data_IF_451008612713
#
_entry.id   IF_451008612713
#
_cell.length_a   1.000
_cell.length_b   1.000
_cell.length_c   1.000
_cell.angle_alpha   90.00
_cell.angle_beta   90.00
_cell.angle_gamma   90.00
#
_symmetry.space_group_name_H-M   'P 1'
#
loop_
_entity.id
_entity.type
_entity.pdbx_description
1 polymer ?
#
# COMPACT_ATOMS: atom_id res chain seq x y z
N UNK A 1 -17.28 -13.31 17.80
CA UNK A 1 -16.07 -13.37 16.54
C UNK A 1 -17.42 -13.76 15.36
N UNK A 2 -17.10 -13.09 14.35
CA UNK A 2 -18.05 -13.03 13.21
C UNK A 2 -17.15 -13.54 12.30
N UNK A 3 -17.26 -15.19 12.05
CA UNK A 3 -17.08 -15.50 10.69
C UNK A 3 -18.50 -15.77 10.47
N UNK A 4 -17.97 -15.31 8.71
CA UNK A 4 -19.14 -15.37 7.84
C UNK A 4 -18.52 -15.77 6.09
N UNK A 5 -19.17 -16.80 5.61
CA UNK A 5 -19.01 -17.48 4.73
C UNK A 5 -19.81 -17.11 3.22
N UNK A 6 -19.56 -16.95 2.33
CA UNK A 6 -20.02 -16.69 0.77
C UNK A 6 -19.69 -17.64 -0.30
N UNK A 7 -20.73 -17.45 -1.30
CA UNK A 7 -19.75 -18.10 -2.30
C UNK A 7 -20.17 -17.55 -3.63
N UNK A 8 -19.48 -16.67 -4.20
CA UNK A 8 -18.85 -15.76 -5.14
C UNK A 8 -18.72 -15.97 -6.95
N UNK A 9 -18.84 -16.42 -7.74
CA UNK A 9 -18.46 -16.44 -8.74
C UNK A 9 -18.17 -18.30 -8.82
N UNK A 10 -18.72 -18.86 -8.32
CA UNK A 10 -18.25 -20.40 -7.64
C UNK A 10 -17.28 -20.35 -6.94
N UNK A 11 -16.94 -19.51 -6.32
CA UNK A 11 -15.51 -19.37 -5.19
C UNK A 11 -16.09 -18.94 -3.45
N UNK A 12 -15.76 -19.60 -2.32
CA UNK A 12 -15.68 -19.44 -1.30
C UNK A 12 -15.05 -18.55 -0.72
N UNK A 13 -15.65 -17.75 -0.08
CA UNK A 13 -15.19 -16.69 0.55
C UNK A 13 -15.56 -16.39 1.89
N UNK A 14 -14.30 -16.47 2.63
CA UNK A 14 -14.36 -16.64 4.18
C UNK A 14 -13.91 -14.96 4.76
N UNK A 15 -15.04 -14.59 5.35
CA UNK A 15 -14.64 -13.31 6.32
C UNK A 15 -14.86 -13.73 7.37
N UNK A 16 -13.95 -13.01 8.41
CA UNK A 16 -13.55 -12.85 10.04
C UNK A 16 -13.45 -10.96 10.18
N UNK A 17 -14.59 -10.39 11.00
CA UNK A 17 -13.81 -9.11 11.60
C UNK A 17 -13.22 -9.40 12.95
N UNK A 18 -12.21 -9.10 13.18
CA UNK A 18 -11.54 -8.85 13.84
C UNK A 18 -12.17 -7.22 15.02
N UNK A 19 -11.84 -7.63 16.06
CA UNK A 19 -11.99 -6.82 17.17
C UNK A 19 -11.32 -5.41 17.22
N UNK A 20 -9.92 -5.36 16.47
CA UNK A 20 -9.15 -4.19 15.87
C UNK A 20 -9.89 -3.55 15.08
N UNK A 21 -11.07 -3.61 14.60
CA UNK A 21 -11.49 -3.60 12.94
C UNK A 21 -11.03 -3.85 12.10
N UNK A 22 -10.06 -4.86 11.89
CA UNK A 22 -9.72 -5.39 10.75
C UNK A 22 -10.35 -6.72 10.04
N UNK A 23 -10.94 -6.17 8.86
CA UNK A 23 -11.60 -7.20 8.32
C UNK A 23 -10.17 -8.35 7.02
N UNK A 24 -10.55 -9.24 7.50
CA UNK A 24 -9.89 -10.75 6.98
C UNK A 24 -10.89 -11.42 5.73
N UNK A 25 -10.20 -11.55 4.87
CA UNK A 25 -11.00 -12.24 3.89
C UNK A 25 -9.87 -12.93 2.98
N UNK A 26 -10.27 -14.39 3.56
CA UNK A 26 -9.65 -15.96 2.64
C UNK A 26 -10.96 -16.12 1.99
N UNK A 27 -9.60 -16.56 0.45
CA UNK A 27 -10.27 -17.49 -0.71
C UNK A 27 -9.35 -18.65 -0.41
N UNK A 28 -9.98 -19.96 -0.24
CA UNK A 28 -9.52 -21.34 -0.25
C UNK A 28 -9.41 -21.32 -1.82
N UNK A 29 -8.09 -21.39 -2.23
CA UNK A 29 -7.78 -22.23 -3.62
C UNK A 29 -6.77 -23.38 -3.59
N UNK A 30 -8.02 -24.42 -3.45
CA UNK A 30 -7.66 -26.17 -3.13
C UNK A 30 -6.53 -26.54 -5.05
N UNK A 31 -5.54 -27.32 -4.70
CA UNK A 31 -4.59 -27.76 -5.55
C UNK A 31 -4.21 -26.34 -6.12
N UNK A 32 -3.90 -25.42 -6.17
CA UNK A 32 -2.98 -24.42 -6.18
C UNK A 32 -1.90 -24.18 -4.95
N UNK A 33 -0.42 -24.32 -5.80
CA UNK A 33 0.80 -24.27 -4.87
C UNK A 33 1.25 -22.59 -4.53
N UNK A 34 0.78 -21.90 -5.08
CA UNK A 34 0.75 -20.39 -5.35
C UNK A 34 -0.15 -19.98 -4.54
N UNK A 35 0.23 -19.09 -3.28
CA UNK A 35 0.08 -18.50 -2.38
C UNK A 35 0.02 -16.72 -2.68
N UNK A 36 -0.91 -16.17 -1.97
CA UNK A 36 -1.09 -14.62 -2.11
C UNK A 36 -1.74 -13.94 -1.04
N UNK A 37 -0.99 -13.14 -0.02
CA UNK A 37 -1.48 -12.62 0.90
C UNK A 37 -1.39 -10.81 0.35
N UNK A 38 -2.72 -9.78 0.70
CA UNK A 38 -2.07 -8.17 0.78
C UNK A 38 -2.71 -7.68 1.85
N UNK A 39 -2.23 -7.05 1.90
CA UNK A 39 -2.68 -5.86 3.41
C UNK A 39 -3.02 -4.83 2.90
N UNK A 40 -4.53 -4.33 2.72
CA UNK A 40 -4.65 -3.03 1.93
C UNK A 40 -5.32 -2.30 3.13
N UNK A 41 -4.71 -0.76 2.98
CA UNK A 41 -5.13 0.34 3.80
C UNK A 41 -5.89 1.41 3.18
N UNK A 42 -6.96 1.87 3.48
CA UNK A 42 -8.17 2.36 2.80
C UNK A 42 -7.50 3.61 3.24
N UNK A 43 -5.78 4.59 2.17
CA UNK A 43 -5.96 5.56 2.62
C UNK A 43 -4.73 5.65 1.08
N UNK A 44 -5.38 6.47 0.55
CA UNK A 44 -4.55 6.80 -0.62
C UNK A 44 -3.94 8.57 -0.88
N UNK A 45 -3.81 8.43 -2.37
CA UNK A 45 -3.13 10.03 -2.73
C UNK A 45 -4.23 11.22 -2.64
N UNK A 46 -5.56 10.67 -2.67
CA UNK A 46 -6.35 11.68 -2.40
C UNK A 46 -7.19 12.00 -1.09
N UNK A 47 -5.89 11.56 -0.24
CA UNK A 47 -6.58 11.16 1.09
C UNK A 47 -5.38 12.32 1.75
N UNK A 48 -5.41 13.74 1.44
CA UNK A 48 -4.96 14.81 1.75
C UNK A 48 -5.39 15.50 3.33
N UNK A 49 -7.16 15.21 3.70
CA UNK A 49 -7.57 15.86 4.54
C UNK A 49 -8.40 15.06 4.96
N UNK A 50 -8.09 14.04 6.89
CA UNK A 50 -8.79 13.27 7.05
C UNK A 50 -8.85 13.66 8.38
N UNK A 51 -9.71 12.42 9.13
CA UNK A 51 -9.68 12.75 11.16
C UNK A 51 -9.27 10.79 11.11
N UNK A 52 -7.60 11.16 11.86
CA UNK A 52 -7.09 9.72 12.36
C UNK A 52 -8.13 8.82 13.62
N UNK A 53 -8.32 7.58 13.29
CA UNK A 53 -8.89 6.70 14.35
C UNK A 53 -8.88 7.52 15.57
N UNK A 54 -9.62 7.69 16.65
CA UNK A 54 -9.01 8.13 17.85
C UNK A 54 -8.98 9.47 17.85
N UNK A 55 -8.76 10.36 16.79
CA UNK A 55 -8.85 12.31 16.79
C UNK A 55 -9.65 12.54 17.08
N UNK A 56 -9.71 14.12 16.83
CA UNK A 56 -11.02 14.67 17.12
C UNK A 56 -11.17 15.92 16.15
N UNK A 57 -9.89 16.11 15.73
CA UNK A 57 -9.40 17.06 14.61
C UNK A 57 -8.62 16.66 13.41
N UNK A 58 -9.10 17.41 12.41
CA UNK A 58 -8.59 17.09 10.71
C UNK A 58 -7.05 17.23 10.92
N UNK A 59 -6.52 16.67 10.36
CA UNK A 59 -5.52 16.22 9.76
C UNK A 59 -4.68 16.55 8.75
N UNK A 60 -4.02 17.51 8.44
CA UNK A 60 -3.48 17.76 6.81
C UNK A 60 -2.50 17.40 6.17
N UNK A 61 -2.08 16.22 5.56
CA UNK A 61 -0.61 15.90 4.82
C UNK A 61 -0.85 16.81 3.12
N UNK A 62 0.88 16.49 3.24
CA UNK A 62 1.07 16.81 1.57
C UNK A 62 0.50 15.66 0.67
N UNK A 63 0.55 16.56 -0.43
CA UNK A 63 0.25 15.14 -1.86
C UNK A 63 1.40 14.50 -1.75
N UNK A 64 1.06 12.93 -1.97
CA UNK A 64 1.91 12.22 -2.54
C UNK A 64 2.60 11.23 -0.93
N UNK A 65 1.56 12.07 0.00
CA UNK A 65 2.40 11.03 1.87
C UNK A 65 1.76 9.95 1.63
N UNK A 66 0.69 9.12 0.98
CA UNK A 66 0.70 7.83 0.77
C UNK A 66 1.39 6.56 0.28
N UNK A 67 2.17 7.69 -1.01
CA UNK A 67 3.21 6.76 -1.72
C UNK A 67 4.15 6.93 -0.97
N UNK A 68 5.25 7.65 -0.21
CA UNK A 68 5.88 7.99 0.81
C UNK A 68 6.02 6.85 1.78
N UNK A 69 4.66 6.80 2.43
CA UNK A 69 4.62 5.64 3.10
C UNK A 69 4.52 3.94 2.62
N UNK A 70 3.99 3.69 1.44
CA UNK A 70 4.36 3.27 0.68
C UNK A 70 5.96 2.72 0.70
N UNK A 71 6.84 3.25 -0.09
CA UNK A 71 7.99 3.34 0.07
C UNK A 71 8.98 2.75 1.48
N UNK A 72 8.82 3.85 2.21
CA UNK A 72 8.52 4.16 3.38
C UNK A 72 8.81 2.62 4.41
N UNK A 73 7.90 1.76 4.34
CA UNK A 73 7.29 0.72 5.30
C UNK A 73 8.16 -0.48 4.98
N UNK A 74 8.84 -0.22 3.89
CA UNK A 74 9.75 -1.23 3.96
C UNK A 74 11.01 -1.54 4.38
N UNK A 75 11.55 -0.12 4.98
CA UNK A 75 12.77 -0.03 5.56
C UNK A 75 12.50 0.35 7.00
N UNK A 76 13.51 -1.04 7.18
CA UNK A 76 13.20 -1.22 9.12
C UNK A 76 14.64 -1.49 9.65
N UNK A 77 14.72 -0.96 10.91
CA UNK A 77 16.05 -0.89 11.80
C UNK A 77 16.92 -2.08 11.30
N UNK A 78 16.75 -3.20 10.78
CA UNK A 78 17.44 -3.74 10.38
C UNK A 78 17.74 -4.47 8.86
N UNK A 79 17.13 -3.56 8.33
CA UNK A 79 17.52 -3.89 6.89
C UNK A 79 16.17 -3.64 6.16
N UNK A 80 15.89 -3.90 4.86
CA UNK A 80 14.88 -3.53 3.86
C UNK A 80 14.27 -5.54 3.61
N UNK A 81 12.70 -4.96 4.28
CA UNK A 81 11.71 -5.93 4.33
C UNK A 81 11.74 -6.95 2.68
N UNK A 82 12.17 -6.20 1.57
CA UNK A 82 11.99 -6.76 0.56
C UNK A 82 13.09 -8.15 0.80
N UNK A 83 14.66 -8.19 0.86
CA UNK A 83 15.64 -8.92 0.62
C UNK A 83 15.03 -10.12 1.82
N UNK A 84 14.52 -9.77 3.00
CA UNK A 84 13.84 -10.82 3.60
C UNK A 84 12.70 -11.63 3.24
N UNK A 85 12.05 -10.90 1.93
CA UNK A 85 10.84 -11.49 1.56
C UNK A 85 11.50 -12.63 0.26
N UNK A 86 12.33 -12.15 -0.19
CA UNK A 86 13.47 -12.76 -1.50
C UNK A 86 14.09 -14.01 -0.65
N UNK A 87 14.69 -13.98 0.42
CA UNK A 87 15.65 -15.05 0.98
C UNK A 87 14.44 -16.28 1.73
N UNK A 88 13.27 -16.09 1.50
CA UNK A 88 12.25 -17.17 1.91
C UNK A 88 11.55 -17.66 0.61
N UNK A 89 11.94 -17.27 -0.66
CA UNK A 89 11.77 -17.30 -1.86
C UNK A 89 9.97 -16.77 -2.38
N UNK A 90 9.33 -15.60 -1.72
CA UNK A 90 8.80 -15.16 -1.51
C UNK A 90 9.29 -14.08 -2.65
N UNK A 91 7.86 -13.30 -3.45
CA UNK A 91 7.83 -11.99 -4.50
C UNK A 91 6.87 -10.83 -3.65
N UNK A 92 7.19 -10.05 -2.65
CA UNK A 92 6.73 -9.38 -2.21
C UNK A 92 6.45 -7.60 -3.24
N UNK A 93 5.46 -6.75 -2.99
CA UNK A 93 5.49 -5.60 -3.56
C UNK A 93 4.33 -4.88 -3.02
N UNK A 94 4.04 -3.60 -3.59
CA UNK A 94 3.55 -2.66 -3.15
C UNK A 94 2.82 -1.74 -4.24
N UNK A 95 1.76 -1.12 -4.06
CA UNK A 95 1.13 0.23 -4.73
C UNK A 95 0.74 0.87 -4.01
N UNK A 96 0.72 2.18 -4.11
CA UNK A 96 -0.58 3.21 -4.24
C UNK A 96 -1.81 4.04 -5.56
N UNK A 97 -2.79 3.81 -4.94
CA UNK A 97 -3.74 3.93 -5.57
C UNK A 97 -4.24 5.20 -5.10
N UNK A 98 -5.19 5.58 -5.24
CA UNK A 98 -5.86 7.48 -5.36
C UNK A 98 -6.65 7.29 -3.50
N UNK A 99 -7.13 5.83 -3.38
CA UNK A 99 -7.94 5.67 -2.55
C UNK A 99 -7.50 4.47 -1.65
N UNK A 100 -6.44 4.07 -2.00
CA UNK A 100 -5.44 2.58 -1.17
C UNK A 100 -4.38 2.56 -1.75
N UNK A 101 -3.95 2.02 -0.86
CA UNK A 101 -2.01 1.55 -0.21
C UNK A 101 -2.33 0.12 -0.18
N UNK A 102 -1.69 -0.97 -0.68
CA UNK A 102 -1.35 -2.05 -1.06
C UNK A 102 -0.12 -2.40 -0.53
N UNK A 103 0.30 -3.81 0.32
CA UNK A 103 1.49 -4.60 0.52
C UNK A 103 0.75 -5.70 0.02
N UNK A 104 1.88 -6.70 -0.64
CA UNK A 104 1.21 -7.87 -0.87
C UNK A 104 2.52 -8.95 -0.53
N UNK A 105 2.76 -10.22 -1.28
CA UNK A 105 3.44 -11.38 -1.26
C UNK A 105 2.87 -12.38 -2.26
N UNK A 106 3.58 -12.82 -3.47
CA UNK A 106 3.33 -14.21 -3.85
C UNK A 106 4.22 -15.70 -3.18
N UNK A 107 3.73 -16.64 -2.93
CA UNK A 107 4.80 -17.66 -2.24
C UNK A 107 4.42 -18.88 -2.63
N UNK A 108 5.34 -19.74 -2.74
CA UNK A 108 5.18 -20.91 -2.93
C UNK A 108 5.24 -21.90 -1.05
N UNK A 109 5.97 -21.59 -0.80
CA UNK A 109 6.21 -22.44 0.23
C UNK A 109 6.66 -21.06 1.81
N UNK A 110 6.44 -21.53 3.00
CA UNK A 110 6.63 -20.50 4.05
C UNK A 110 6.01 -19.40 4.30
N UNK A 111 4.41 -19.62 3.91
CA UNK A 111 3.54 -18.93 3.71
C UNK A 111 3.38 -17.78 5.23
N UNK A 112 3.26 -18.67 6.21
CA UNK A 112 3.13 -18.68 7.37
C UNK A 112 4.37 -17.20 8.15
N UNK A 113 5.64 -17.56 7.87
CA UNK A 113 6.69 -16.57 7.71
C UNK A 113 6.32 -15.65 7.04
N UNK A 114 6.43 -15.08 5.74
CA UNK A 114 6.23 -14.35 4.65
C UNK A 114 4.35 -13.73 5.55
N UNK A 115 3.59 -14.22 5.61
CA UNK A 115 2.98 -13.36 6.22
C UNK A 115 2.75 -12.79 7.54
N UNK A 116 3.29 -13.65 8.42
CA UNK A 116 4.16 -12.46 10.20
C UNK A 116 5.17 -11.65 9.32
N UNK A 117 5.67 -11.64 8.44
CA UNK A 117 7.07 -10.52 7.87
C UNK A 117 5.66 -9.03 7.41
N UNK A 118 4.88 -9.46 6.58
CA UNK A 118 4.01 -8.41 5.82
C UNK A 118 3.11 -7.98 7.05
N UNK A 119 2.45 -8.32 8.24
CA UNK A 119 1.97 -7.83 9.63
C UNK A 119 3.19 -7.38 10.41
N UNK A 120 4.08 -7.74 10.26
CA UNK A 120 5.18 -7.11 11.10
C UNK A 120 5.44 -5.38 10.91
N UNK A 121 6.04 -5.36 9.28
CA UNK A 121 6.42 -4.17 8.81
C UNK A 121 5.30 -3.00 9.04
N UNK A 122 4.21 -3.99 7.55
CA UNK A 122 3.00 -2.95 8.36
C UNK A 122 2.37 -2.16 9.47
N UNK A 123 2.35 -2.97 10.28
CA UNK A 123 2.24 -2.59 11.75
C UNK A 123 3.27 -1.91 12.62
N UNK A 124 4.81 -1.91 12.25
CA UNK A 124 5.62 -1.09 12.82
C UNK A 124 6.75 -0.60 11.71
N UNK A 125 6.26 0.83 11.64
CA UNK A 125 6.86 1.61 10.51
C UNK A 125 8.16 2.22 11.56
N UNK A 126 9.35 2.24 10.99
CA UNK A 126 10.71 2.63 11.06
C UNK A 126 10.60 3.73 10.52
N UNK A 127 10.74 5.31 11.30
CA UNK A 127 10.62 6.45 10.35
C UNK A 127 11.70 7.16 11.13
N UNK A 128 12.92 7.55 10.86
CA UNK A 128 13.51 8.21 10.65
C UNK A 128 13.95 9.68 9.89
N UNK A 129 14.52 10.70 10.34
CA UNK A 129 14.95 11.97 9.95
C UNK A 129 15.72 11.58 8.34
N UNK A 130 16.58 10.90 9.09
CA UNK A 130 17.69 10.57 7.83
C UNK A 130 17.13 9.98 6.46
N UNK A 131 16.39 8.40 6.69
CA UNK A 131 15.49 7.57 6.13
C UNK A 131 14.44 8.37 5.09
N UNK A 132 13.82 9.43 5.65
CA UNK A 132 12.93 10.41 5.33
C UNK A 132 13.72 10.81 4.04
N UNK A 133 15.12 11.77 4.37
CA UNK A 133 15.54 12.65 3.85
C UNK A 133 16.04 11.78 1.96
N UNK A 134 16.53 10.60 2.56
CA UNK A 134 17.08 9.52 1.79
C UNK A 134 16.07 9.47 0.72
N UNK A 135 14.86 8.54 1.31
CA UNK A 135 13.76 7.98 0.25
C UNK A 135 12.87 9.19 -0.34
N UNK A 136 13.13 10.97 0.28
CA UNK A 136 12.71 12.11 -1.02
C UNK A 136 13.48 12.11 -2.49
N UNK A 137 14.54 11.76 -2.30
CA UNK A 137 15.40 11.83 -3.13
C UNK A 137 15.44 10.34 -4.27
N UNK A 138 14.53 9.20 -3.96
CA UNK A 138 14.53 8.51 -4.62
C UNK A 138 13.52 8.94 -5.30
N UNK A 139 11.86 8.89 -4.62
CA UNK A 139 10.83 9.17 -4.93
C UNK A 139 10.84 10.80 -6.28
N UNK A 140 11.64 11.60 -5.78
CA UNK A 140 12.08 12.57 -6.76
C UNK A 140 12.31 12.61 -8.44
N UNK A 141 13.28 10.96 -8.05
CA UNK A 141 13.60 10.35 -9.40
C UNK A 141 12.34 9.95 -10.24
N UNK A 142 12.09 8.92 -9.45
CA UNK A 142 10.63 8.24 -10.13
C UNK A 142 9.72 9.56 -10.41
N UNK A 143 9.82 9.96 -10.26
CA UNK A 143 8.27 11.72 -10.38
C UNK A 143 9.10 12.18 -11.87
N UNK A 144 10.71 11.93 -11.99
CA UNK A 144 10.96 12.97 -13.25
C UNK A 144 10.65 11.95 -14.24
N UNK A 145 10.84 10.47 -13.89
CA UNK A 145 10.80 9.29 -14.61
C UNK A 145 9.76 9.11 -15.43
N UNK A 146 8.44 9.23 -14.11
CA UNK A 146 7.04 9.42 -14.98
C UNK A 146 6.84 10.66 -15.46
N UNK A 147 7.38 11.87 -15.41
CA UNK A 147 7.53 13.22 -16.39
C UNK A 147 8.06 12.66 -17.77
N UNK A 148 8.72 11.73 -18.13
CA UNK A 148 9.34 11.97 -19.05
C UNK A 148 8.48 10.53 -19.64
N UNK A 149 7.87 9.78 -19.43
CA UNK A 149 6.57 9.17 -19.74
C UNK A 149 4.89 9.59 -20.65
N UNK A 150 4.90 9.59 -22.00
CA UNK A 150 3.88 10.62 -22.47
C UNK A 150 2.55 10.32 -21.79
N UNK A 151 1.96 8.74 -22.56
CA UNK A 151 0.95 8.28 -21.60
C UNK A 151 0.71 8.61 -20.39
N UNK A 152 1.29 8.50 -19.03
CA UNK A 152 1.04 9.04 -18.31
C UNK A 152 0.65 10.94 -17.82
N UNK A 153 1.77 11.80 -18.50
CA UNK A 153 1.31 13.23 -18.79
C UNK A 153 0.25 13.18 -19.71
N UNK A 154 -0.50 12.73 -20.44
CA UNK A 154 -1.77 12.61 -21.41
C UNK A 154 -2.60 11.89 -19.99
N UNK A 155 -2.58 10.85 -19.56
CA UNK A 155 -3.51 10.65 -18.34
C UNK A 155 -3.69 11.50 -17.09
N UNK A 156 -2.56 12.33 -17.14
CA UNK A 156 -2.51 13.38 -15.62
C UNK A 156 -3.20 14.58 -16.52
N UNK A 157 -2.66 15.19 -17.53
CA UNK A 157 -3.70 16.30 -18.19
C UNK A 157 -5.00 16.18 -18.22
N UNK A 158 -5.32 14.75 -18.65
CA UNK A 158 -7.07 14.33 -18.85
C UNK A 158 -7.41 14.77 -17.30
N UNK A 159 -7.06 14.17 -16.50
CA UNK A 159 -7.73 14.13 -14.78
C UNK A 159 -7.69 15.59 -14.22
N UNK A 160 -6.64 16.59 -14.78
CA UNK A 160 -6.84 17.79 -14.48
C UNK A 160 -7.33 18.17 -15.08
N UNK A 161 -8.06 17.99 -16.23
CA UNK A 161 -9.23 19.01 -16.95
C UNK A 161 -10.76 18.67 -16.77
N UNK A 162 -10.89 17.16 -16.39
CA UNK A 162 -11.98 16.69 -15.92
C UNK A 162 -12.33 17.43 -14.47
N UNK A 163 -11.62 17.42 -13.78
CA UNK A 163 -11.44 17.40 -12.10
C UNK A 163 -10.77 18.95 -11.56
N UNK A 164 -11.99 19.61 -11.74
CA UNK A 164 -11.14 20.81 -10.98
C UNK A 164 -11.15 21.00 -9.75
N UNK A 165 -11.82 20.68 -8.50
CA UNK A 165 -11.77 20.56 -7.07
C UNK A 165 -10.89 19.33 -6.55
N UNK A 166 -11.43 18.37 -7.39
CA UNK A 166 -11.18 16.68 -6.89
C UNK A 166 -9.45 16.51 -7.00
N UNK A 167 -8.95 16.03 -5.71
CA UNK A 167 -7.45 15.63 -5.44
C UNK A 167 -7.32 14.16 -6.07
N UNK A 168 -8.19 13.69 -7.22
CA UNK A 168 -7.46 13.03 -7.83
C UNK A 168 -7.06 13.47 -9.46
N UNK A 169 -6.93 14.63 -9.56
CA UNK A 169 -6.40 15.79 -10.43
C UNK A 169 -4.78 15.32 -10.00
N UNK A 170 -4.11 15.52 -8.57
CA UNK A 170 -2.96 15.74 -7.98
C UNK A 170 -2.23 14.45 -8.66
N UNK A 171 -1.15 14.05 -8.89
CA UNK A 171 -0.02 13.01 -8.99
C UNK A 171 0.07 12.46 -7.89
N UNK A 172 0.15 10.68 -7.46
CA UNK A 172 -0.16 9.66 -7.10
C UNK A 172 1.15 9.89 -5.75
N UNK A 173 2.51 10.04 -6.50
CA UNK A 173 3.88 10.54 -5.67
C UNK A 173 3.72 12.01 -5.53
N UNK A 174 2.85 12.94 -5.50
CA UNK A 174 3.02 14.17 -5.06
C UNK A 174 3.50 15.16 -6.07
N UNK A 175 4.66 16.39 -5.45
CA UNK A 175 5.45 17.03 -6.24
C UNK A 175 6.54 17.10 -5.43
N UNK A 176 7.76 17.36 -6.66
CA UNK A 176 9.09 17.70 -6.27
C UNK A 176 9.21 19.40 -5.73
N UNK A 177 8.93 19.79 -4.67
CA UNK A 177 8.56 20.87 -3.94
C UNK A 177 9.90 21.57 -2.70
#
# INVERSE_FOLDING_TARGET
MNLRTRVEFDEKLIEYDHESGLCVQVVPKPGFYKKFAIFAVRFGSVDSEFVAPMDNHVTKVPDGVAHFLEHKLFEQEDGNMLDKFVSLGASPNAATSFNWTYYYFTCTDRFEECFGNLLYFVLNPYITEESVEKEKGIISQEINMYLDAPDFIVSMELLRLMYHNNPIRNDIAGSVR
#
